data_IF_965134484881
#
_entry.id   IF_965134484881
#
_cell.length_a   1.000
_cell.length_b   1.000
_cell.length_c   1.000
_cell.angle_alpha   90.00
_cell.angle_beta   90.00
_cell.angle_gamma   90.00
#
_symmetry.space_group_name_H-M   'P 1'
#
loop_
_entity.id
_entity.type
_entity.pdbx_description
1 polymer ?
#
# COMPACT_ATOMS: atom_id res chain seq x y z
N UNK A 1 7.26 -2.87 -8.35
CA UNK A 1 8.19 -1.52 -7.36
C UNK A 1 9.11 -2.44 -6.23
N UNK A 2 9.95 -1.65 -5.98
CA UNK A 2 10.93 -2.16 -5.12
C UNK A 2 11.27 -1.41 -4.02
N UNK A 3 11.47 -1.83 -2.44
CA UNK A 3 11.73 -1.62 -1.41
C UNK A 3 12.64 -2.43 -0.68
N UNK A 4 13.47 -1.44 -0.17
CA UNK A 4 14.88 -2.07 0.72
C UNK A 4 14.52 -2.12 2.11
N UNK A 5 15.54 -2.87 2.37
CA UNK A 5 15.97 -2.96 3.91
C UNK A 5 17.48 -3.12 4.41
N UNK A 6 18.18 -2.36 4.70
CA UNK A 6 19.70 -2.96 5.66
C UNK A 6 19.08 -2.88 6.87
N UNK A 7 19.86 -4.43 7.03
CA UNK A 7 19.98 -4.92 8.54
C UNK A 7 21.27 -5.01 8.62
N UNK A 8 21.70 -4.21 9.89
CA UNK A 8 23.17 -4.80 10.62
C UNK A 8 23.08 -5.78 11.75
N UNK A 9 24.03 -6.71 11.81
CA UNK A 9 24.14 -7.67 13.13
C UNK A 9 24.50 -6.30 14.28
N UNK A 10 23.30 -6.73 15.37
CA UNK A 10 24.37 -5.78 16.85
C UNK A 10 25.14 -6.74 17.38
N UNK A 11 26.54 -5.80 17.33
CA UNK A 11 27.34 -6.55 17.61
C UNK A 11 27.71 -7.48 18.98
N UNK A 12 26.96 -7.26 19.99
CA UNK A 12 26.91 -8.20 21.19
C UNK A 12 26.06 -9.58 21.47
N UNK A 13 24.84 -9.38 20.66
CA UNK A 13 23.25 -10.09 20.45
C UNK A 13 23.33 -10.41 18.95
N UNK A 14 22.66 -11.91 18.89
CA UNK A 14 22.83 -12.02 17.67
C UNK A 14 21.60 -11.62 17.14
N UNK A 15 21.09 -10.05 17.12
CA UNK A 15 20.28 -9.47 16.75
C UNK A 15 20.11 -8.57 15.39
N UNK A 16 19.50 -8.40 14.76
CA UNK A 16 19.27 -7.54 14.01
C UNK A 16 18.59 -5.94 13.94
N UNK A 17 19.45 -4.54 13.45
CA UNK A 17 19.10 -3.61 13.71
C UNK A 17 18.39 -2.74 12.30
N UNK A 18 17.68 -1.97 12.51
CA UNK A 18 17.65 -1.79 10.61
C UNK A 18 18.45 -0.43 10.61
N UNK A 19 19.30 -0.39 9.72
CA UNK A 19 20.35 0.73 9.53
C UNK A 19 19.40 2.09 8.46
N UNK A 20 18.82 1.40 7.34
CA UNK A 20 18.21 2.06 6.42
C UNK A 20 16.95 1.46 5.93
N UNK A 21 16.04 1.91 5.52
CA UNK A 21 14.98 1.30 4.34
C UNK A 21 14.44 2.63 3.46
N UNK A 22 13.71 2.05 2.94
CA UNK A 22 12.55 2.58 1.96
C UNK A 22 10.74 2.54 2.04
N UNK A 23 11.06 1.54 3.14
CA UNK A 23 9.86 1.00 4.06
C UNK A 23 8.44 2.20 4.00
N UNK A 24 7.74 2.17 3.53
CA UNK A 24 6.69 3.45 3.63
C UNK A 24 6.30 3.85 4.92
N UNK A 25 6.19 4.54 5.53
CA UNK A 25 5.75 5.13 6.77
C UNK A 25 4.59 4.75 7.51
N UNK A 26 3.47 3.94 7.03
CA UNK A 26 2.40 3.48 7.40
C UNK A 26 2.48 2.23 7.57
N UNK A 27 3.28 1.35 7.59
CA UNK A 27 3.91 0.07 7.70
C UNK A 27 3.94 0.29 9.12
N UNK A 28 4.41 -0.67 9.99
CA UNK A 28 4.24 -0.70 11.48
C UNK A 28 5.96 -1.18 11.69
N UNK A 29 7.04 -0.69 10.82
CA UNK A 29 7.82 -1.40 11.28
C UNK A 29 8.99 -1.41 12.38
N UNK A 30 8.23 -0.29 13.06
CA UNK A 30 9.31 -0.09 14.68
C UNK A 30 8.53 -0.99 15.37
N UNK A 31 7.09 -1.83 15.22
CA UNK A 31 6.63 -2.62 16.06
C UNK A 31 6.94 -4.26 15.69
N UNK A 32 6.75 -3.95 14.45
CA UNK A 32 7.35 -5.20 13.73
C UNK A 32 9.07 -5.92 13.85
N UNK A 33 9.86 -4.97 14.08
CA UNK A 33 10.87 -4.86 14.52
C UNK A 33 11.17 -5.44 16.12
N UNK A 34 10.63 -4.48 16.53
CA UNK A 34 10.79 -4.42 18.33
C UNK A 34 9.78 -6.44 18.39
N UNK A 35 9.28 -6.60 17.93
CA UNK A 35 8.62 -7.60 18.30
C UNK A 35 9.02 -9.25 17.35
N UNK A 36 9.98 -9.32 16.52
CA UNK A 36 10.48 -9.99 15.88
C UNK A 36 11.58 -10.31 15.71
N UNK A 37 12.77 -9.25 15.26
CA UNK A 37 14.23 -9.34 15.03
C UNK A 37 14.90 -10.00 16.15
N UNK A 38 14.55 -9.56 17.93
CA UNK A 38 15.27 -10.39 18.16
C UNK A 38 15.49 -12.20 18.16
N UNK A 39 14.70 -12.74 17.72
CA UNK A 39 14.55 -13.94 18.03
C UNK A 39 13.97 -14.72 16.65
N UNK A 40 13.19 -13.88 15.66
CA UNK A 40 12.80 -14.59 14.16
C UNK A 40 12.87 -14.00 13.19
N UNK A 41 13.88 -13.46 12.60
CA UNK A 41 14.21 -12.85 11.46
C UNK A 41 13.35 -13.16 10.12
N UNK A 42 12.62 -14.22 10.32
CA UNK A 42 12.26 -15.05 9.58
C UNK A 42 10.20 -14.47 9.41
N UNK A 43 9.95 -14.30 10.45
CA UNK A 43 8.61 -14.05 11.17
C UNK A 43 8.69 -12.43 11.09
N UNK A 44 9.69 -11.62 11.02
CA UNK A 44 9.81 -10.10 10.85
C UNK A 44 9.57 -10.27 9.05
N UNK A 45 10.74 -11.06 8.47
CA UNK A 45 10.17 -10.68 6.70
C UNK A 45 9.01 -10.96 6.16
N UNK A 46 8.28 -12.22 6.98
CA UNK A 46 7.18 -12.89 6.34
C UNK A 46 6.29 -11.58 6.64
N UNK A 47 5.89 -10.73 7.87
CA UNK A 47 4.99 -9.78 8.25
C UNK A 47 5.22 -8.65 7.37
N UNK A 48 6.54 -8.35 7.09
CA UNK A 48 6.76 -6.86 6.73
C UNK A 48 5.99 -7.34 5.04
N UNK A 49 6.18 -8.32 4.08
CA UNK A 49 6.32 -8.72 3.02
C UNK A 49 4.67 -8.56 2.83
N UNK A 50 4.10 -9.40 3.74
CA UNK A 50 2.46 -9.86 3.62
C UNK A 50 1.81 -7.53 3.80
N UNK A 51 2.52 -6.46 4.76
CA UNK A 51 2.13 -5.83 4.65
C UNK A 51 2.67 -4.72 2.83
N UNK A 52 3.77 -4.74 3.10
CA UNK A 52 4.10 -4.36 1.58
C UNK A 52 3.00 -5.11 -0.16
N UNK A 53 2.70 -6.10 0.07
CA UNK A 53 2.19 -6.83 -0.89
C UNK A 53 0.22 -6.47 -0.81
N UNK A 54 0.35 -6.43 0.69
CA UNK A 54 -1.10 -5.68 0.43
C UNK A 54 -1.62 -4.14 0.14
N UNK A 55 -0.54 -3.53 0.12
CA UNK A 55 -0.43 -1.60 -0.04
C UNK A 55 -0.03 -2.39 -1.53
N UNK A 56 0.88 -2.92 -2.30
CA UNK A 56 1.11 -3.37 -3.91
C UNK A 56 -0.24 -3.63 -4.65
N UNK A 57 -0.86 -4.32 -3.68
CA UNK A 57 -1.97 -4.97 -4.11
C UNK A 57 -2.78 -4.48 -4.36
N UNK A 58 -3.57 -3.46 -3.43
CA UNK A 58 -4.26 -1.89 -3.01
C UNK A 58 -4.19 -0.98 -4.64
N UNK A 59 -2.72 -0.76 -4.84
CA UNK A 59 -2.99 0.08 -5.44
C UNK A 59 -2.58 -0.29 -7.28
N UNK A 60 -2.46 -1.72 -7.04
CA UNK A 60 -2.30 -2.25 -8.32
C UNK A 60 -4.21 -1.96 -9.04
N UNK A 61 -4.75 -2.48 -8.27
CA UNK A 61 -6.51 -2.50 -8.29
C UNK A 61 -6.80 -1.41 -8.43
N UNK A 62 -6.15 -0.40 -7.45
CA UNK A 62 -6.71 1.41 -8.03
C UNK A 62 -6.59 1.46 -9.33
N UNK A 63 -5.24 1.47 -9.83
CA UNK A 63 -4.71 1.96 -11.28
C UNK A 63 -5.56 0.95 -12.46
N UNK A 64 -6.01 -0.07 -12.06
CA UNK A 64 -6.44 -0.81 -13.18
C UNK A 64 -8.17 -0.84 -13.25
N UNK A 65 -8.46 -0.36 -12.52
CA UNK A 65 -10.05 0.33 -11.99
C UNK A 65 -10.42 1.58 -12.67
N UNK A 66 -9.45 2.91 -12.69
CA UNK A 66 -8.97 3.61 -13.71
C UNK A 66 -8.70 3.61 -14.98
N UNK A 67 -8.18 2.63 -15.62
CA UNK A 67 -8.08 2.11 -16.88
C UNK A 67 -9.26 1.74 -17.11
N UNK A 68 -10.00 0.87 -16.45
CA UNK A 68 -11.07 -0.22 -17.18
C UNK A 68 -12.30 0.88 -16.90
N UNK A 69 -12.43 1.54 -16.09
CA UNK A 69 -13.81 2.10 -15.87
C UNK A 69 -13.47 4.05 -16.64
N UNK A 70 -12.38 3.91 -17.11
CA UNK A 70 -11.90 5.74 -17.43
C UNK A 70 -13.10 6.44 -17.93
N UNK A 71 -13.82 5.68 -19.14
CA UNK A 71 -15.10 6.54 -20.07
C UNK A 71 -16.57 6.79 -19.38
N UNK A 72 -16.40 6.00 -17.75
CA UNK A 72 -17.50 6.52 -16.90
C UNK A 72 -17.06 7.87 -15.58
N UNK A 73 -15.63 7.44 -15.50
CA UNK A 73 -15.19 7.98 -14.22
C UNK A 73 -15.04 9.59 -15.13
N UNK A 74 -15.46 10.58 -14.23
CA UNK A 74 -15.55 11.99 -13.89
C UNK A 74 -14.64 12.83 -13.78
N UNK A 75 -13.63 13.77 -13.96
CA UNK A 75 -12.35 13.87 -13.79
C UNK A 75 -11.24 13.37 -13.09
N UNK A 76 -10.87 13.62 -12.12
CA UNK A 76 -9.62 12.91 -11.69
C UNK A 76 -9.67 12.63 -9.96
N UNK A 77 -9.83 10.46 -10.14
CA UNK A 77 -10.11 10.35 -9.24
C UNK A 77 -9.01 10.23 -7.93
N UNK A 78 -9.40 10.88 -6.56
CA UNK A 78 -8.78 10.85 -5.46
C UNK A 78 -8.60 9.78 -4.65
N UNK A 79 -7.48 9.17 -4.67
CA UNK A 79 -6.95 8.28 -3.46
C UNK A 79 -6.11 8.84 -2.32
N UNK A 80 -6.04 8.26 -1.42
CA UNK A 80 -4.79 7.93 -0.34
C UNK A 80 -4.05 7.40 -0.54
N UNK A 81 -2.66 7.96 0.11
CA UNK A 81 -1.42 7.10 0.08
C UNK A 81 -1.16 5.41 0.42
N UNK A 82 -2.39 5.15 1.43
CA UNK A 82 -2.42 3.61 1.65
C UNK A 82 -3.15 3.31 0.14
N UNK A 83 -4.01 3.72 -0.63
CA UNK A 83 -4.80 3.08 -1.39
C UNK A 83 -6.08 2.26 -1.02
N UNK A 84 -6.60 2.87 0.03
CA UNK A 84 -7.59 2.37 1.02
C UNK A 84 -8.80 2.85 0.80
N UNK A 85 -8.48 4.12 0.02
CA UNK A 85 -9.82 5.03 0.14
C UNK A 85 -9.74 5.36 -1.19
N UNK A 86 -10.81 5.32 -1.96
CA UNK A 86 -11.31 5.92 -3.22
C UNK A 86 -12.46 7.23 -3.21
N UNK A 87 -12.27 8.05 -3.66
CA UNK A 87 -13.28 8.66 -4.07
C UNK A 87 -13.33 9.42 -5.51
N UNK A 88 -14.78 9.19 -6.18
CA UNK A 88 -14.83 9.25 -7.91
C UNK A 88 -15.91 10.04 -8.00
N UNK A 89 -16.34 10.57 -9.01
CA UNK A 89 -17.42 10.74 -9.43
C UNK A 89 -17.74 9.99 -10.79
N UNK A 90 -18.80 9.63 -11.21
CA UNK A 90 -19.34 9.02 -12.11
C UNK A 90 -20.58 9.13 -13.28
N UNK A 91 -20.40 8.96 -14.71
CA UNK A 91 -21.62 9.17 -15.14
C UNK A 91 -21.76 8.02 -16.04
N UNK A 92 -23.20 7.55 -15.63
CA UNK A 92 -23.76 6.39 -16.54
C UNK A 92 -24.30 6.58 -17.70
N UNK A 93 -24.04 6.03 -18.92
CA UNK A 93 -24.53 6.66 -20.34
C UNK A 93 -26.17 5.94 -20.30
N UNK A 94 -26.81 7.08 -20.71
CA UNK A 94 -28.03 6.55 -20.69
C UNK A 94 -29.23 7.02 -19.80
N UNK A 95 -29.28 7.98 -18.79
CA UNK A 95 -30.19 8.70 -18.54
C UNK A 95 -30.22 10.54 -18.86
N UNK A 96 -30.33 9.80 -20.20
CA UNK A 96 -31.20 11.21 -20.42
C UNK A 96 -32.38 11.78 -20.13
N UNK A 97 -32.18 12.60 -18.99
CA UNK A 97 -33.21 13.30 -17.96
C UNK A 97 -34.22 13.88 -19.49
N UNK A 98 -35.18 13.41 -20.56
CA UNK A 98 -35.92 14.06 -20.60
C UNK A 98 -37.18 14.50 -19.69
N UNK A 99 -36.44 15.26 -19.03
CA UNK A 99 -37.41 16.42 -18.17
C UNK A 99 -37.82 18.10 -19.09
N UNK A 100 -38.94 17.39 -19.83
CA UNK A 100 -39.73 17.98 -20.09
C UNK A 100 -40.80 18.89 -18.91
N UNK A 101 -40.74 19.58 -19.19
CA UNK A 101 -41.53 20.93 -17.99
C UNK A 101 -41.30 22.16 -18.82
#
# INVERSE_FOLDING_TARGET
DSFHLELLPAREFREFRIQRHSIPPFIPLERLSREFLPSDLRGFLDALFQHLNAFVGRRQRLQQFQEEFSEWIQGIPRGNSLCNLLSFRFRIPGKSGNSQL
#
